data_IF_760266199156
#
_entry.id   IF_760266199156
#
_cell.length_a   1.000
_cell.length_b   1.000
_cell.length_c   1.000
_cell.angle_alpha   90.00
_cell.angle_beta   90.00
_cell.angle_gamma   90.00
#
_symmetry.space_group_name_H-M   'P 1'
#
loop_
_entity.id
_entity.type
_entity.pdbx_description
1 polymer ?
#
# COMPACT_ATOMS: atom_id res chain seq x y z
N UNK A 1 14.56 -12.43 -14.15
CA UNK A 1 13.90 -11.16 -15.28
C UNK A 1 13.18 -10.18 -14.59
N UNK A 2 13.84 -9.11 -14.81
CA UNK A 2 12.81 -8.21 -14.26
C UNK A 2 12.00 -7.66 -14.93
N UNK A 3 10.58 -7.82 -14.82
CA UNK A 3 9.43 -7.82 -15.81
C UNK A 3 8.80 -5.78 -15.30
N UNK A 4 8.93 -4.91 -16.51
CA UNK A 4 9.53 -3.76 -16.65
C UNK A 4 7.77 -3.21 -17.24
N UNK A 5 7.26 -3.14 -15.99
CA UNK A 5 5.60 -2.82 -16.32
C UNK A 5 5.15 -1.03 -16.83
N UNK A 6 4.89 -1.46 -17.96
CA UNK A 6 4.49 -0.10 -19.30
C UNK A 6 3.77 0.70 -18.22
N UNK A 7 4.19 2.05 -18.82
CA UNK A 7 2.97 3.10 -18.19
C UNK A 7 1.86 3.61 -19.48
N UNK A 8 0.97 3.52 -18.92
CA UNK A 8 -0.35 3.33 -19.63
C UNK A 8 -1.66 3.15 -19.30
N UNK A 9 -2.39 3.94 -19.27
CA UNK A 9 -3.78 3.98 -18.52
C UNK A 9 -4.22 3.63 -17.14
N UNK A 10 -3.22 3.02 -16.38
CA UNK A 10 -3.46 3.06 -14.55
C UNK A 10 -2.80 4.22 -14.02
N UNK A 11 -2.13 4.74 -14.93
CA UNK A 11 -1.01 5.88 -14.34
C UNK A 11 -1.95 7.23 -13.23
N UNK A 12 -3.00 7.38 -13.51
CA UNK A 12 -3.63 8.68 -13.50
C UNK A 12 -4.21 8.93 -11.69
N UNK A 13 -4.16 7.58 -11.07
CA UNK A 13 -4.53 7.70 -9.98
C UNK A 13 -3.86 6.98 -8.63
N UNK A 14 -3.28 5.77 -9.21
CA UNK A 14 -1.67 5.31 -8.28
C UNK A 14 -0.82 6.89 -8.34
N UNK A 15 -0.58 7.43 -9.82
CA UNK A 15 0.19 8.36 -9.83
C UNK A 15 0.14 10.09 -9.06
N UNK A 16 -0.74 10.40 -8.47
CA UNK A 16 -1.10 11.65 -7.99
C UNK A 16 -0.48 11.12 -6.16
N UNK A 17 -1.05 9.92 -5.99
CA UNK A 17 -0.91 9.38 -4.45
C UNK A 17 0.72 9.36 -4.26
N UNK A 18 1.14 8.19 -5.24
CA UNK A 18 3.12 7.56 -5.50
C UNK A 18 3.50 9.05 -5.44
N UNK A 19 3.29 10.50 -6.13
CA UNK A 19 4.43 11.05 -5.80
C UNK A 19 4.46 11.98 -5.15
N UNK A 20 3.37 11.65 -3.96
CA UNK A 20 3.45 12.44 -2.87
C UNK A 20 3.82 11.69 -1.39
N UNK A 21 3.51 10.42 -1.53
CA UNK A 21 3.91 9.67 -0.68
C UNK A 21 5.41 9.79 -0.51
N UNK A 22 6.03 9.46 1.21
CA UNK A 22 7.27 9.11 1.46
C UNK A 22 7.43 7.62 0.66
N UNK A 23 8.12 7.05 -0.92
CA UNK A 23 8.09 5.89 -0.88
C UNK A 23 9.12 4.59 -0.04
N UNK A 24 10.26 5.51 0.67
CA UNK A 24 11.10 4.58 1.20
C UNK A 24 10.72 4.39 2.84
N UNK A 25 9.74 5.14 2.99
CA UNK A 25 8.79 4.98 4.31
C UNK A 25 7.30 4.47 4.07
N UNK A 26 7.36 3.74 2.62
CA UNK A 26 5.74 2.96 2.82
C UNK A 26 6.09 1.45 2.17
N UNK A 27 5.32 0.73 3.18
CA UNK A 27 5.26 -0.55 3.00
C UNK A 27 4.08 -1.26 1.58
N UNK A 28 4.72 -1.98 0.52
CA UNK A 28 3.69 -2.79 -0.32
C UNK A 28 2.93 -3.96 0.01
N UNK A 29 1.46 -4.14 0.35
CA UNK A 29 1.03 -4.96 0.98
C UNK A 29 0.05 -5.79 -0.24
N UNK A 30 0.58 -7.42 -0.68
CA UNK A 30 0.11 -7.63 -1.65
C UNK A 30 -0.97 -8.94 -0.96
N UNK A 31 -1.84 -9.85 -1.65
CA UNK A 31 -2.59 -10.97 -1.55
C UNK A 31 -3.49 -10.81 -0.72
N UNK A 32 -4.66 -9.33 0.06
CA UNK A 32 -5.41 -9.20 0.35
C UNK A 32 -6.90 -9.79 0.20
N UNK A 33 -6.94 -10.70 1.00
CA UNK A 33 -8.27 -11.28 0.92
C UNK A 33 -9.80 -9.97 0.88
N UNK A 34 -10.59 -10.28 -0.11
CA UNK A 34 -11.43 -9.48 -0.97
C UNK A 34 -12.17 -8.66 -0.01
N UNK A 35 -12.45 -8.92 1.86
CA UNK A 35 -12.92 -8.83 2.84
C UNK A 35 -12.14 -7.59 3.70
N UNK A 36 -10.56 -7.02 3.49
CA UNK A 36 -9.87 -6.03 4.26
C UNK A 36 -10.29 -5.34 3.74
N UNK A 37 -10.23 -4.29 5.02
CA UNK A 37 -10.59 -3.05 4.41
C UNK A 37 -9.84 -2.37 4.84
N UNK A 38 -9.83 -0.99 4.56
CA UNK A 38 -8.63 0.11 4.97
C UNK A 38 -8.30 0.13 6.48
N UNK A 39 -9.25 0.37 7.04
CA UNK A 39 -9.67 0.37 8.47
C UNK A 39 -8.64 -0.81 9.23
N UNK A 40 -9.38 -2.26 8.77
CA UNK A 40 -8.50 -3.26 9.43
C UNK A 40 -7.28 -3.37 9.07
N UNK A 41 -6.43 -3.24 7.71
CA UNK A 41 -5.20 -2.88 7.81
C UNK A 41 -4.60 -1.75 8.40
N UNK A 42 -5.35 -0.34 8.83
CA UNK A 42 -5.01 0.23 9.90
C UNK A 42 -4.53 -0.29 10.68
N UNK A 43 -5.95 -0.97 11.74
CA UNK A 43 -6.21 -1.24 13.19
C UNK A 43 -4.93 -2.66 12.91
N UNK A 44 -4.35 -3.36 12.09
CA UNK A 44 -3.34 -4.39 12.30
C UNK A 44 -1.54 -3.74 12.74
N UNK A 45 -1.56 -3.10 11.11
CA UNK A 45 -0.35 -2.05 11.25
C UNK A 45 0.11 -1.39 11.99
N UNK A 46 -0.93 -0.56 13.18
CA UNK A 46 -0.52 0.06 14.48
C UNK A 46 0.24 -0.95 15.50
N UNK A 47 -0.12 -1.88 15.38
CA UNK A 47 0.34 -3.18 16.54
C UNK A 47 1.86 -3.02 16.31
N UNK A 48 2.18 -3.06 14.93
CA UNK A 48 3.28 -3.16 14.38
C UNK A 48 4.64 -2.13 14.69
N UNK A 49 3.87 -0.83 14.49
CA UNK A 49 4.55 0.47 14.85
C UNK A 49 3.41 1.77 14.02
N UNK A 50 4.31 2.72 14.29
CA UNK A 50 4.05 4.07 13.72
C UNK A 50 3.52 4.48 12.68
N UNK A 51 1.85 3.91 11.94
CA UNK A 51 1.27 4.11 10.86
C UNK A 51 0.79 5.66 10.54
N UNK A 52 1.63 6.34 9.40
CA UNK A 52 1.24 7.43 9.18
C UNK A 52 -0.23 7.96 8.07
N UNK A 53 -0.08 6.82 6.81
CA UNK A 53 -1.61 6.60 6.43
C UNK A 53 -1.36 5.16 5.49
N UNK A 54 -2.80 4.93 5.70
CA UNK A 54 -2.99 3.62 4.40
C UNK A 54 -3.59 3.91 3.38
N UNK A 55 -3.94 3.32 2.47
CA UNK A 55 -4.08 3.56 0.88
C UNK A 55 -4.74 2.20 0.30
N UNK A 56 -5.77 1.77 -0.28
CA UNK A 56 -6.60 0.64 -0.44
C UNK A 56 -7.13 1.17 -1.71
N UNK A 57 -6.45 1.14 -3.02
CA UNK A 57 -7.12 1.30 -4.34
C UNK A 57 -8.22 0.64 -4.67
N UNK A 58 -9.38 1.06 -4.92
CA UNK A 58 -10.50 0.51 -5.34
C UNK A 58 -11.22 0.40 -6.76
N UNK A 59 -11.26 -0.08 -7.00
CA UNK A 59 -11.95 -0.02 -8.69
C UNK A 59 -13.51 1.05 -8.33
N UNK A 60 -13.40 2.02 -8.90
CA UNK A 60 -14.38 3.24 -9.80
C UNK A 60 -15.69 2.74 -9.79
N UNK A 61 -15.45 1.44 -9.77
CA UNK A 61 -17.50 0.82 -10.59
C UNK A 61 -17.88 -0.06 -9.49
N UNK A 62 -17.14 -0.73 -9.21
CA UNK A 62 -17.69 -2.12 -8.06
C UNK A 62 -17.16 -1.87 -6.94
N UNK A 63 -16.28 -0.79 -6.47
CA UNK A 63 -15.99 0.07 -5.02
C UNK A 63 -15.26 -1.14 -4.40
N UNK A 64 -14.57 -2.35 -4.75
CA UNK A 64 -13.99 -3.32 -4.60
C UNK A 64 -12.50 -3.28 -4.65
N UNK A 65 -11.85 -3.34 -3.41
CA UNK A 65 -10.59 -3.44 -3.85
C UNK A 65 -9.65 -4.22 -4.80
N UNK A 66 -8.56 -4.28 -5.18
CA UNK A 66 -7.65 -5.44 -6.31
C UNK A 66 -6.69 -6.36 -5.79
N UNK A 67 -6.97 -6.51 -4.44
CA UNK A 67 -6.27 -7.44 -3.52
C UNK A 67 -4.57 -6.83 -2.96
N UNK A 68 -4.32 -5.71 -3.22
CA UNK A 68 -3.51 -4.94 -2.79
C UNK A 68 -3.45 -3.08 -1.89
N UNK A 69 -2.65 -2.78 -1.53
CA UNK A 69 -2.75 -2.07 -0.37
C UNK A 69 -1.11 -1.27 0.02
N UNK A 70 -1.07 -0.04 0.38
CA UNK A 70 0.19 0.38 1.02
C UNK A 70 -0.15 1.42 1.76
N UNK A 71 1.07 1.37 2.86
CA UNK A 71 1.10 1.76 4.44
C UNK A 71 2.21 2.50 4.42
N UNK A 72 2.30 3.83 4.68
CA UNK A 72 3.30 5.04 5.27
C UNK A 72 3.39 4.42 6.44
N UNK A 73 4.82 4.59 6.85
CA UNK A 73 5.34 4.73 8.44
C UNK A 73 6.17 5.76 8.48
N UNK A 74 6.14 6.20 9.66
CA UNK A 74 6.66 7.23 10.32
C UNK A 74 7.81 7.27 9.60
N UNK A 75 8.87 6.20 9.31
CA UNK A 75 10.54 6.15 9.20
C UNK A 75 10.55 5.18 8.08
N UNK A 76 11.59 5.19 6.99
CA UNK A 76 12.27 4.09 6.55
C UNK A 76 12.62 2.57 7.06
N UNK A 77 13.24 3.09 8.07
CA UNK A 77 13.46 2.18 8.58
C UNK A 77 12.32 1.13 9.31
N UNK A 78 11.44 1.82 10.26
CA UNK A 78 9.83 1.35 10.37
C UNK A 78 9.37 -0.24 9.08
N UNK A 79 9.07 0.81 8.00
CA UNK A 79 8.84 0.67 6.64
C UNK A 79 9.56 -0.62 6.49
N UNK A 80 10.87 -0.65 6.17
CA UNK A 80 11.86 -2.15 6.40
C UNK A 80 11.95 -3.27 7.16
N UNK A 81 11.86 -2.87 8.28
CA UNK A 81 11.42 -3.74 9.21
C UNK A 81 10.53 -5.04 8.81
N UNK A 82 9.04 -3.96 8.50
CA UNK A 82 7.46 -5.04 8.43
C UNK A 82 8.31 -5.37 7.02
N UNK A 83 8.43 -5.25 5.75
CA UNK A 83 8.66 -5.30 4.73
C UNK A 83 9.97 -6.92 4.45
N UNK A 84 11.20 -6.51 5.42
CA UNK A 84 11.73 -7.60 5.82
C UNK A 84 10.97 -8.92 6.72
N UNK A 85 10.02 -9.08 7.25
CA UNK A 85 9.34 -9.76 7.89
C UNK A 85 8.21 -10.34 7.26
N UNK A 86 8.13 -10.45 6.09
CA UNK A 86 7.14 -10.72 4.95
C UNK A 86 5.68 -10.59 5.55
N UNK A 87 5.18 -9.77 4.96
CA UNK A 87 3.71 -9.37 4.67
C UNK A 87 3.35 -10.64 3.90
#
# INVERSE_FOLDING_TARGET
>A
MKTRIAPGVGANLLGQHSAERNQDATADVNNLDPQVSEELMWELFVQADHVVNVYVPKDRVTNLHQGYGFVEFRSEEDADYISSQGA
#
